data_IF_639736280721
#
_entry.id   IF_639736280721
#
_cell.length_a   1.000
_cell.length_b   1.000
_cell.length_c   1.000
_cell.angle_alpha   90.00
_cell.angle_beta   90.00
_cell.angle_gamma   90.00
#
_symmetry.space_group_name_H-M   'P 1'
#
loop_
_entity.id
_entity.type
_entity.pdbx_description
1 polymer ?
#
# COMPACT_ATOMS: atom_id res chain seq x y z
N UNK A 1 -36.06 -57.01 -42.52
CA UNK A 1 -36.07 -55.76 -43.26
C UNK A 1 -36.51 -54.84 -42.10
N UNK A 2 -35.25 -53.94 -42.28
CA UNK A 2 -35.30 -52.30 -42.01
C UNK A 2 -35.13 -52.09 -40.37
N UNK A 3 -33.78 -51.73 -39.39
CA UNK A 3 -32.87 -51.25 -39.35
C UNK A 3 -34.06 -49.37 -39.19
N UNK A 4 -34.05 -49.09 -37.86
CA UNK A 4 -34.18 -47.12 -37.20
C UNK A 4 -33.38 -47.26 -35.76
N UNK A 5 -31.83 -47.26 -35.92
CA UNK A 5 -31.38 -45.97 -35.91
C UNK A 5 -30.97 -45.30 -34.13
N UNK A 6 -30.07 -45.70 -34.01
CA UNK A 6 -28.37 -45.47 -32.39
C UNK A 6 -28.81 -43.81 -32.41
N UNK A 7 -29.75 -43.77 -31.22
CA UNK A 7 -29.37 -42.25 -30.64
C UNK A 7 -28.55 -42.63 -29.36
N UNK A 8 -27.41 -42.78 -28.76
CA UNK A 8 -27.02 -42.22 -28.23
C UNK A 8 -26.59 -41.66 -27.55
N UNK A 9 -26.80 -40.71 -26.66
CA UNK A 9 -26.92 -39.12 -26.42
C UNK A 9 -25.05 -39.35 -25.50
N UNK A 10 -24.15 -39.22 -26.12
CA UNK A 10 -22.69 -38.99 -25.22
C UNK A 10 -22.76 -37.62 -24.88
N UNK A 11 -23.31 -37.70 -23.71
CA UNK A 11 -23.15 -36.52 -22.38
C UNK A 11 -21.41 -36.57 -22.50
N UNK A 12 -20.20 -36.33 -23.33
CA UNK A 12 -19.36 -35.72 -22.70
C UNK A 12 -19.99 -34.21 -21.17
N UNK A 13 -20.01 -35.22 -20.16
CA UNK A 13 -20.04 -34.52 -19.19
C UNK A 13 -18.25 -33.94 -18.97
N UNK A 14 -17.65 -32.90 -19.94
CA UNK A 14 -16.45 -32.58 -19.39
C UNK A 14 -16.20 -32.32 -17.85
N UNK A 15 -15.99 -32.68 -17.01
CA UNK A 15 -15.25 -33.12 -15.73
C UNK A 15 -14.53 -31.88 -16.04
N UNK A 16 -15.31 -30.28 -16.27
CA UNK A 16 -14.21 -29.58 -15.23
C UNK A 16 -13.25 -29.43 -13.79
N UNK A 17 -12.35 -30.75 -13.94
CA UNK A 17 -11.59 -30.78 -12.97
C UNK A 17 -11.13 -29.56 -12.18
N UNK A 18 -12.24 -28.69 -11.34
CA UNK A 18 -11.31 -27.16 -11.03
C UNK A 18 -10.38 -27.89 -10.20
N UNK A 19 -8.76 -27.30 -10.31
CA UNK A 19 -7.52 -27.71 -9.51
C UNK A 19 -8.20 -27.00 -8.77
N UNK A 20 -7.94 -27.73 -7.36
CA UNK A 20 -8.39 -26.62 -6.03
C UNK A 20 -6.59 -26.36 -6.58
N UNK A 21 -5.95 -24.57 -6.21
CA UNK A 21 -4.73 -24.86 -5.84
C UNK A 21 -4.25 -25.15 -4.45
N UNK A 22 -3.72 -25.91 -4.61
CA UNK A 22 -2.77 -26.32 -2.86
C UNK A 22 -1.84 -25.07 -2.27
N UNK A 23 -2.16 -24.88 -1.21
CA UNK A 23 -1.75 -23.85 -0.33
C UNK A 23 0.02 -24.41 -0.47
N UNK A 24 0.89 -23.90 -0.76
CA UNK A 24 2.34 -23.67 -0.42
C UNK A 24 2.98 -22.93 0.52
N UNK A 25 3.53 -23.81 1.60
CA UNK A 25 4.30 -22.49 2.88
C UNK A 25 5.82 -22.68 2.39
N UNK A 26 6.46 -21.57 2.86
CA UNK A 26 8.09 -21.60 2.71
C UNK A 26 8.26 -20.80 3.92
N UNK A 27 10.24 -21.15 4.16
CA UNK A 27 10.26 -20.46 5.60
C UNK A 27 11.76 -19.94 4.97
N UNK A 28 11.81 -18.93 5.38
CA UNK A 28 13.23 -18.07 5.17
C UNK A 28 13.93 -17.94 6.63
N UNK A 29 14.83 -18.60 7.07
CA UNK A 29 15.24 -18.07 8.61
C UNK A 29 15.85 -16.80 8.19
N UNK A 30 16.00 -16.35 9.87
CA UNK A 30 16.78 -14.88 10.01
C UNK A 30 18.00 -14.71 9.17
N UNK A 31 17.80 -13.63 7.93
CA UNK A 31 18.61 -12.81 7.24
C UNK A 31 18.96 -13.82 6.17
N UNK A 32 18.39 -14.72 5.86
CA UNK A 32 17.96 -15.58 4.86
C UNK A 32 17.40 -14.86 3.66
N UNK A 33 18.15 -15.08 2.35
CA UNK A 33 17.16 -14.66 1.19
C UNK A 33 16.59 -15.77 0.32
N UNK A 34 15.31 -15.71 -0.58
CA UNK A 34 14.78 -16.52 -1.08
C UNK A 34 13.58 -16.30 -2.28
N UNK A 35 12.86 -16.72 -2.86
CA UNK A 35 12.27 -16.71 -3.88
C UNK A 35 11.03 -17.73 -3.80
N UNK A 36 9.41 -17.18 -3.83
CA UNK A 36 8.92 -18.10 -4.35
C UNK A 36 8.10 -17.62 -5.68
N UNK A 37 7.37 -18.78 -6.26
CA UNK A 37 7.47 -18.92 -7.53
C UNK A 37 6.21 -19.66 -8.40
N UNK A 38 5.29 -19.29 -8.95
CA UNK A 38 4.37 -19.83 -9.78
C UNK A 38 4.68 -19.45 -11.42
N UNK A 39 4.39 -21.12 -11.92
CA UNK A 39 4.62 -21.44 -13.20
C UNK A 39 3.35 -21.37 -14.01
N UNK A 40 3.39 -21.45 -15.33
CA UNK A 40 2.33 -21.35 -16.11
C UNK A 40 1.84 -20.45 -16.13
N UNK A 41 2.36 -19.30 -16.12
CA UNK A 41 1.57 -17.66 -16.22
C UNK A 41 0.48 -17.27 -14.50
N UNK A 42 0.78 -17.93 -14.11
CA UNK A 42 -0.28 -18.02 -12.42
C UNK A 42 0.77 -17.28 -12.31
N UNK A 43 -0.21 -16.54 -10.70
CA UNK A 43 0.25 -15.32 -10.11
C UNK A 43 0.45 -15.68 -8.35
N UNK A 44 1.30 -15.29 -7.65
CA UNK A 44 1.38 -15.68 -6.53
C UNK A 44 -0.18 -14.75 -5.77
N UNK A 45 -0.79 -15.22 -4.80
CA UNK A 45 -1.86 -14.90 -4.08
C UNK A 45 -1.34 -15.33 -2.59
N UNK A 46 -0.75 -14.38 -1.58
CA UNK A 46 -0.38 -14.78 -0.05
C UNK A 46 -1.96 -14.89 0.25
N UNK A 47 -2.13 -16.20 1.41
CA UNK A 47 -2.78 -16.56 2.02
C UNK A 47 -2.38 -15.81 3.83
N UNK A 48 -1.13 -16.24 4.04
CA UNK A 48 -0.38 -15.68 5.22
C UNK A 48 0.54 -15.39 5.29
N UNK A 49 2.06 -14.81 6.47
CA UNK A 49 3.29 -14.45 6.45
C UNK A 49 3.33 -14.22 7.60
N UNK A 50 4.36 -14.84 8.59
CA UNK A 50 4.45 -14.41 9.66
C UNK A 50 6.49 -13.89 9.81
N UNK A 51 6.89 -13.11 10.39
CA UNK A 51 8.09 -13.00 10.78
C UNK A 51 8.13 -12.77 12.33
N UNK A 52 8.74 -14.04 12.60
CA UNK A 52 8.50 -14.55 14.13
C UNK A 52 8.58 -16.02 14.16
N UNK A 53 8.44 -16.37 15.45
CA UNK A 53 8.78 -17.62 15.82
C UNK A 53 7.53 -18.55 16.47
N UNK A 54 6.83 -19.61 15.65
CA UNK A 54 5.79 -20.47 16.07
C UNK A 54 5.73 -21.31 15.95
N UNK A 55 7.00 -21.99 15.42
CA UNK A 55 7.16 -23.47 15.74
C UNK A 55 8.94 -23.70 15.98
N UNK A 56 9.21 -24.66 16.75
CA UNK A 56 10.50 -25.17 17.62
C UNK A 56 11.43 -25.81 16.37
N UNK A 57 10.83 -26.37 15.77
CA UNK A 57 11.34 -27.03 14.34
C UNK A 57 12.24 -26.39 13.20
N UNK A 58 11.07 -25.24 12.94
CA UNK A 58 11.30 -24.59 11.98
C UNK A 58 12.81 -23.44 12.25
N UNK A 59 13.54 -24.00 11.45
CA UNK A 59 15.28 -22.79 11.54
C UNK A 59 15.77 -23.47 13.12
N UNK A 60 15.64 -24.67 13.52
CA UNK A 60 16.20 -24.64 14.79
C UNK A 60 17.31 -23.96 15.92
N UNK A 61 18.29 -22.99 14.88
CA UNK A 61 19.34 -22.38 15.64
C UNK A 61 19.01 -21.26 16.42
N UNK A 62 19.55 -20.83 17.33
CA UNK A 62 19.25 -19.51 18.52
C UNK A 62 18.04 -20.15 19.72
N UNK A 63 17.74 -19.16 20.32
CA UNK A 63 16.38 -19.03 21.32
C UNK A 63 15.53 -19.46 20.79
N UNK A 64 14.75 -20.64 21.54
CA UNK A 64 13.55 -21.03 20.52
C UNK A 64 12.59 -21.16 21.55
N UNK A 65 12.56 -20.96 23.08
CA UNK A 65 11.73 -20.94 24.35
C UNK A 65 10.41 -20.53 24.30
N UNK A 66 9.92 -19.23 22.97
CA UNK A 66 8.99 -19.04 22.93
C UNK A 66 8.33 -19.61 21.24
N UNK A 67 6.79 -19.61 21.31
CA UNK A 67 6.03 -19.98 20.09
C UNK A 67 5.25 -19.28 19.81
N UNK A 68 5.12 -18.12 20.40
CA UNK A 68 3.71 -16.82 20.31
C UNK A 68 4.23 -15.50 19.98
N UNK A 69 5.16 -15.74 19.10
CA UNK A 69 5.94 -14.26 18.63
C UNK A 69 5.73 -14.52 17.30
N UNK A 70 4.87 -13.27 16.92
CA UNK A 70 4.56 -12.73 16.07
C UNK A 70 3.93 -11.30 15.50
N UNK A 71 4.35 -11.21 13.90
CA UNK A 71 4.59 -10.01 13.91
C UNK A 71 3.26 -9.53 13.37
N UNK A 72 2.46 -7.79 13.74
CA UNK A 72 1.43 -7.65 12.99
C UNK A 72 1.52 -7.34 11.60
N UNK A 73 2.72 -6.83 10.90
CA UNK A 73 3.18 -6.40 10.00
C UNK A 73 3.73 -6.86 8.84
N UNK A 74 4.10 -8.14 9.04
CA UNK A 74 4.53 -9.78 7.90
C UNK A 74 3.89 -9.43 6.62
N UNK A 75 2.83 -10.45 7.25
CA UNK A 75 1.55 -10.44 6.27
C UNK A 75 1.33 -9.68 5.26
N UNK A 76 1.12 -7.93 5.79
CA UNK A 76 0.66 -7.42 4.73
C UNK A 76 1.64 -7.20 4.23
N UNK A 77 3.14 -6.95 4.23
CA UNK A 77 4.43 -6.86 4.10
C UNK A 77 4.65 -7.59 2.71
N UNK A 78 4.38 -8.53 3.05
CA UNK A 78 4.83 -10.36 1.96
C UNK A 78 3.58 -9.92 0.94
N UNK A 79 2.15 -10.00 1.32
CA UNK A 79 1.06 -9.27 0.23
C UNK A 79 1.51 -8.50 -0.53
N UNK A 80 2.35 -6.98 -0.14
CA UNK A 80 2.54 -5.93 -1.57
C UNK A 80 3.92 -6.20 -2.06
N UNK A 81 4.58 -7.24 -1.61
CA UNK A 81 5.49 -7.37 -2.31
C UNK A 81 5.52 -8.16 -3.19
N UNK A 82 4.91 -9.58 -2.69
CA UNK A 82 4.59 -11.08 -3.76
C UNK A 82 3.35 -11.35 -4.56
N UNK A 83 2.01 -10.35 -4.36
CA UNK A 83 1.28 -10.82 -5.11
C UNK A 83 0.54 -9.61 -6.10
N UNK A 84 0.42 -11.10 -7.22
CA UNK A 84 -0.09 -10.28 -8.32
C UNK A 84 1.82 -10.57 -9.27
N UNK A 85 2.73 -11.14 -8.52
CA UNK A 85 3.50 -11.35 -9.76
C UNK A 85 4.11 -13.02 -9.37
N UNK A 86 4.44 -13.16 -10.76
CA UNK A 86 4.92 -15.14 -11.35
C UNK A 86 5.98 -15.39 -10.21
N UNK A 87 7.05 -14.39 -9.44
CA UNK A 87 7.75 -14.95 -8.97
C UNK A 87 8.31 -13.58 -7.86
N UNK A 88 8.60 -13.66 -6.81
CA UNK A 88 9.11 -12.68 -5.61
C UNK A 88 10.08 -13.34 -4.95
N UNK A 89 11.06 -12.23 -4.75
CA UNK A 89 12.36 -11.93 -3.75
C UNK A 89 12.48 -11.50 -2.73
N UNK A 90 12.57 -12.28 -1.39
CA UNK A 90 12.19 -11.60 -0.31
C UNK A 90 13.77 -12.03 0.26
N UNK A 91 13.70 -11.03 1.34
CA UNK A 91 15.22 -11.15 2.51
C UNK A 91 14.07 -10.84 3.62
N UNK A 92 14.52 -12.56 5.06
CA UNK A 92 13.70 -12.24 5.99
C UNK A 92 14.46 -11.49 7.35
N UNK A 93 14.81 -10.25 7.03
CA UNK A 93 15.52 -9.27 8.03
C UNK A 93 14.41 -9.01 9.00
N UNK A 94 15.28 -8.24 10.20
CA UNK A 94 14.46 -7.32 11.20
C UNK A 94 14.77 -6.09 10.68
N UNK A 95 15.64 -5.20 9.63
CA UNK A 95 15.23 -4.49 9.46
C UNK A 95 13.98 -4.01 8.36
N UNK A 96 13.98 -5.64 7.60
CA UNK A 96 12.78 -5.74 6.56
C UNK A 96 11.02 -5.91 7.41
N UNK A 97 11.07 -5.95 8.52
CA UNK A 97 10.54 -6.92 9.17
C UNK A 97 9.64 -6.40 10.88
N UNK A 98 10.83 -5.34 10.94
CA UNK A 98 10.51 -4.78 12.24
C UNK A 98 11.43 -6.45 13.34
N UNK A 99 11.38 -6.03 14.81
CA UNK A 99 11.79 -6.87 15.92
C UNK A 99 10.37 -7.12 16.83
N UNK A 100 9.66 -8.34 16.20
CA UNK A 100 8.19 -8.19 17.11
C UNK A 100 8.30 -9.08 18.05
N UNK A 101 9.51 -9.70 18.90
CA UNK A 101 10.11 -10.29 19.84
C UNK A 101 11.71 -10.28 19.98
N UNK A 102 11.82 -9.85 21.19
CA UNK A 102 13.27 -9.09 21.42
C UNK A 102 13.97 -11.04 21.89
N UNK A 103 15.20 -10.65 21.66
CA UNK A 103 16.17 -12.13 21.98
C UNK A 103 15.67 -13.28 21.16
N UNK A 104 14.43 -13.81 20.43
CA UNK A 104 13.89 -15.32 20.00
C UNK A 104 14.35 -14.93 18.73
N UNK A 105 15.05 -16.22 18.23
CA UNK A 105 15.25 -16.35 17.00
C UNK A 105 13.77 -16.35 15.72
N UNK A 106 14.15 -15.82 15.13
CA UNK A 106 12.98 -15.39 14.07
C UNK A 106 13.25 -16.05 12.71
N UNK A 107 12.12 -16.61 11.90
CA UNK A 107 11.77 -17.35 10.31
C UNK A 107 10.58 -16.27 9.79
N UNK A 108 10.46 -15.96 7.89
CA UNK A 108 9.83 -15.83 7.76
C UNK A 108 8.78 -17.27 7.14
N UNK A 109 7.72 -17.14 7.97
CA UNK A 109 7.14 -17.82 7.43
C UNK A 109 6.33 -17.22 6.35
N UNK A 110 5.42 -18.20 5.09
CA UNK A 110 4.74 -17.81 3.78
C UNK A 110 4.13 -18.62 3.70
N UNK A 111 2.99 -18.63 3.61
CA UNK A 111 1.61 -19.94 2.78
C UNK A 111 1.19 -18.88 1.40
N UNK A 112 1.08 -19.57 0.30
CA UNK A 112 0.79 -18.73 -0.65
C UNK A 112 0.41 -19.73 -1.79
N UNK A 113 -0.95 -19.30 -2.61
CA UNK A 113 -1.25 -20.02 -3.39
C UNK A 113 -0.86 -19.45 -5.11
N UNK A 114 -1.10 -20.20 -6.07
CA UNK A 114 -0.63 -19.83 -7.65
C UNK A 114 -2.40 -19.70 -8.03
N UNK A 115 -2.83 -18.19 -8.84
CA UNK A 115 -4.01 -18.25 -9.14
C UNK A 115 -3.83 -17.36 -10.62
N UNK A 116 -4.82 -17.77 -11.07
CA UNK A 116 -5.26 -17.50 -12.52
C UNK A 116 -5.38 -15.69 -12.84
N UNK A 117 -6.62 -15.27 -11.70
CA UNK A 117 -6.92 -13.69 -11.42
C UNK A 117 -6.91 -14.17 -9.73
N UNK A 118 -5.80 -12.86 -9.32
CA UNK A 118 -5.81 -12.51 -8.06
C UNK A 118 -7.63 -12.05 -7.34
N UNK A 119 -8.22 -11.59 -8.59
CA UNK A 119 -9.65 -10.67 -8.23
C UNK A 119 -10.64 -11.59 -8.18
N UNK A 120 -11.12 -12.99 -8.71
CA UNK A 120 -12.11 -14.17 -8.61
C UNK A 120 -12.13 -14.12 -7.04
N UNK A 121 -12.13 -13.96 -6.34
CA UNK A 121 -12.40 -13.87 -4.63
C UNK A 121 -12.54 -12.68 -3.97
N UNK A 122 -13.61 -12.50 -3.99
CA UNK A 122 -14.43 -10.97 -3.31
C UNK A 122 -14.14 -11.00 -1.77
N UNK A 123 -12.69 -10.66 -1.46
CA UNK A 123 -12.78 -9.93 -0.05
C UNK A 123 -11.80 -8.99 0.13
N UNK A 124 -11.30 -8.88 -1.54
CA UNK A 124 -10.20 -7.75 -1.25
C UNK A 124 -10.18 -6.77 -2.00
N UNK A 125 -10.95 -5.38 -1.46
CA UNK A 125 -11.43 -4.32 -1.82
C UNK A 125 -9.70 -3.85 -2.37
N UNK A 126 -8.97 -3.30 -3.88
CA UNK A 126 -7.32 -2.63 -3.50
C UNK A 126 -7.71 -1.55 -2.87
N UNK A 127 -7.00 -2.08 -1.24
CA UNK A 127 -6.74 -1.10 -0.50
C UNK A 127 -5.53 -0.02 -1.92
N UNK A 128 -5.96 1.55 -1.30
CA UNK A 128 -5.86 2.81 -2.16
C UNK A 128 -5.17 3.77 -0.57
N UNK A 129 -4.32 4.03 -0.71
CA UNK A 129 -3.58 4.62 0.52
C UNK A 129 -2.84 5.04 0.15
N UNK A 130 -2.28 6.33 0.49
CA UNK A 130 -0.78 6.98 0.53
C UNK A 130 -0.44 7.72 1.60
N UNK A 131 0.71 8.02 1.86
CA UNK A 131 1.23 8.81 2.97
C UNK A 131 2.90 9.71 2.53
N UNK A 132 2.67 11.01 2.47
CA UNK A 132 3.64 11.30 1.78
C UNK A 132 4.26 12.93 2.58
N UNK A 133 5.14 12.89 2.50
CA UNK A 133 6.21 14.27 3.09
C UNK A 133 6.94 15.04 2.34
N UNK A 134 7.02 16.41 2.63
CA UNK A 134 8.40 17.00 1.85
C UNK A 134 9.48 16.83 2.58
N UNK A 135 11.20 16.38 1.49
CA UNK A 135 12.21 15.93 1.94
C UNK A 135 12.71 17.44 2.50
N UNK A 136 12.58 18.13 1.81
CA UNK A 136 13.22 19.69 1.94
C UNK A 136 12.60 20.78 2.49
N UNK A 137 12.80 21.81 3.41
CA UNK A 137 12.04 22.95 3.30
C UNK A 137 11.29 23.64 1.97
N UNK A 138 10.21 23.79 1.78
CA UNK A 138 9.94 24.74 0.68
C UNK A 138 9.37 26.51 1.38
N UNK A 139 11.01 26.86 0.37
CA UNK A 139 10.77 28.52 0.56
C UNK A 139 10.37 29.10 -1.09
N UNK A 140 9.09 29.50 -0.51
CA UNK A 140 7.88 30.06 -1.63
C UNK A 140 8.08 31.39 -1.62
N UNK A 141 7.11 32.34 -3.30
CA UNK A 141 6.79 33.46 -3.16
C UNK A 141 5.28 33.32 -2.85
N UNK A 142 5.16 34.43 -1.82
CA UNK A 142 3.95 34.29 -0.98
C UNK A 142 2.67 34.20 -1.68
N UNK A 143 2.70 35.20 -3.18
CA UNK A 143 0.82 35.06 -3.81
C UNK A 143 1.57 34.11 -5.22
N UNK A 144 2.25 33.17 -5.28
CA UNK A 144 2.66 32.67 -6.39
C UNK A 144 1.61 31.09 -5.88
N UNK A 145 0.38 30.73 -7.19
CA UNK A 145 0.38 29.27 -6.81
C UNK A 145 1.39 28.57 -7.48
N UNK A 146 1.39 27.71 -6.62
CA UNK A 146 2.62 26.22 -6.56
C UNK A 146 1.93 24.96 -6.28
N UNK A 147 1.71 24.39 -7.56
CA UNK A 147 1.59 22.88 -7.40
C UNK A 147 2.82 22.17 -5.90
N UNK A 148 1.90 22.09 -4.73
CA UNK A 148 2.95 20.85 -3.73
C UNK A 148 3.37 19.98 -3.90
N UNK A 149 4.25 19.66 -4.58
CA UNK A 149 5.41 17.87 -4.73
C UNK A 149 5.57 17.69 -2.98
N UNK A 150 5.19 16.66 -2.46
CA UNK A 150 5.10 15.37 -1.04
C UNK A 150 6.26 14.62 -1.96
N UNK A 151 7.38 14.84 -2.18
CA UNK A 151 8.19 13.96 -2.49
C UNK A 151 9.00 12.31 -2.02
N UNK A 152 8.89 12.72 -0.47
CA UNK A 152 9.21 11.70 0.05
C UNK A 152 8.23 10.33 0.41
N UNK A 153 7.89 9.66 -0.06
CA UNK A 153 6.72 8.46 -0.11
C UNK A 153 7.30 8.00 1.19
N UNK A 154 5.92 7.33 2.20
CA UNK A 154 6.03 6.51 3.17
C UNK A 154 5.44 5.24 2.91
N UNK A 155 4.17 5.34 2.49
CA UNK A 155 3.47 4.16 1.67
C UNK A 155 2.58 4.89 0.36
N UNK A 156 2.61 3.86 -0.54
CA UNK A 156 1.53 4.37 -1.84
C UNK A 156 0.86 3.25 -2.50
N UNK A 157 -0.06 2.84 -1.71
CA UNK A 157 -1.01 1.60 -1.75
C UNK A 157 -1.89 2.07 -3.16
N UNK A 158 -1.84 0.98 -4.01
CA UNK A 158 -2.53 1.04 -5.32
C UNK A 158 -1.87 2.02 -6.03
N UNK A 159 -0.62 2.75 -5.89
CA UNK A 159 0.14 3.66 -6.62
C UNK A 159 -0.20 4.44 -7.30
N UNK A 160 -1.09 5.45 -6.38
CA UNK A 160 -2.21 6.29 -7.37
C UNK A 160 -1.96 7.46 -6.79
N UNK A 161 -0.67 8.05 -6.09
CA UNK A 161 0.00 9.38 -5.85
C UNK A 161 1.18 9.43 -6.61
N UNK A 162 1.99 10.12 -7.30
CA UNK A 162 3.29 10.53 -7.64
C UNK A 162 3.77 11.69 -7.55
N UNK A 163 5.27 10.97 -6.33
CA UNK A 163 5.76 12.21 -5.84
C UNK A 163 6.88 12.86 -6.54
N UNK A 164 6.75 12.89 -7.76
CA UNK A 164 7.21 13.27 -8.63
C UNK A 164 6.79 14.85 -9.20
N UNK A 165 5.19 14.47 -9.74
CA UNK A 165 4.41 15.26 -9.69
C UNK A 165 3.48 16.25 -8.75
N UNK A 166 3.10 15.25 -7.53
CA UNK A 166 2.36 15.70 -5.99
C UNK A 166 0.92 15.66 -6.78
N UNK A 167 0.33 14.84 -7.99
CA UNK A 167 -0.79 14.12 -8.07
C UNK A 167 -1.41 12.52 -7.69
N UNK A 168 -2.46 13.19 -6.88
CA UNK A 168 -3.01 11.45 -6.83
C UNK A 168 -4.07 11.43 -8.18
N UNK A 169 -3.56 10.28 -8.38
CA UNK A 169 -4.88 10.01 -9.42
C UNK A 169 -5.48 8.35 -9.34
N UNK A 170 -6.95 8.91 -9.11
CA UNK A 170 -8.09 7.86 -8.37
C UNK A 170 -8.20 6.57 -9.46
N UNK A 171 -7.62 5.21 -9.08
CA UNK A 171 -7.78 4.40 -9.77
C UNK A 171 -9.29 3.86 -9.51
N UNK A 172 -10.14 4.23 -8.87
CA UNK A 172 -11.45 3.86 -9.51
C UNK A 172 -12.32 4.89 -8.65
N UNK A 173 -13.92 4.84 -8.86
CA UNK A 173 -14.39 5.79 -8.38
C UNK A 173 -15.04 5.42 -7.20
N UNK A 174 -15.31 6.50 -6.14
CA UNK A 174 -15.29 6.17 -4.55
C UNK A 174 -15.62 7.31 -4.05
N UNK A 175 -15.85 7.42 -2.43
CA UNK A 175 -15.57 8.03 -1.87
C UNK A 175 -13.86 8.34 -1.11
N UNK A 176 -12.80 9.12 -1.57
CA UNK A 176 -11.53 8.98 -1.00
C UNK A 176 -11.78 10.07 0.57
N UNK A 177 -10.88 10.12 1.15
CA UNK A 177 -10.74 11.10 2.40
C UNK A 177 -8.80 11.45 2.07
N UNK A 178 -9.02 12.88 1.74
CA UNK A 178 -7.66 13.74 1.91
C UNK A 178 -7.32 14.57 3.12
N UNK A 179 -6.08 13.96 3.66
CA UNK A 179 -5.88 15.47 4.79
C UNK A 179 -4.44 15.50 4.45
N UNK A 180 -4.30 17.09 5.28
CA UNK A 180 -2.65 17.45 4.91
C UNK A 180 -2.35 18.13 6.39
N UNK A 181 -1.14 17.83 6.62
CA UNK A 181 -0.50 18.25 7.50
C UNK A 181 0.45 19.56 7.33
N UNK A 182 0.22 21.00 7.67
CA UNK A 182 1.44 22.01 7.39
C UNK A 182 2.34 22.87 8.59
N UNK A 183 3.51 22.35 8.67
CA UNK A 183 4.21 22.78 9.85
C UNK A 183 4.89 24.02 9.11
N UNK A 184 4.67 25.69 9.93
CA UNK A 184 5.16 26.68 9.51
C UNK A 184 6.35 27.32 10.29
N UNK A 185 6.95 27.98 9.89
CA UNK A 185 8.14 28.71 10.76
C UNK A 185 7.23 30.07 11.84
N UNK A 186 7.92 30.65 12.75
CA UNK A 186 7.15 32.23 12.96
C UNK A 186 7.11 32.65 11.66
N UNK A 187 6.23 33.45 11.82
CA UNK A 187 6.11 34.86 10.85
C UNK A 187 5.71 34.26 9.58
N UNK A 188 4.98 32.73 9.37
CA UNK A 188 4.93 32.54 8.45
C UNK A 188 3.34 32.11 7.87
N UNK A 189 3.44 31.92 6.74
CA UNK A 189 1.87 31.62 6.34
C UNK A 189 1.58 30.23 5.32
N UNK A 190 1.12 28.89 5.04
CA UNK A 190 0.84 27.87 4.23
C UNK A 190 -0.66 27.92 3.85
N UNK A 191 -1.13 28.64 3.41
CA UNK A 191 -2.61 28.83 2.67
C UNK A 191 -3.10 27.78 1.20
N UNK A 192 -3.24 26.65 1.48
CA UNK A 192 -3.35 25.79 -0.07
C UNK A 192 -4.95 25.58 -0.39
N UNK A 193 -4.92 25.00 -1.36
CA UNK A 193 -6.42 24.05 -2.03
C UNK A 193 -5.96 22.93 -2.53
N UNK A 194 -7.03 22.76 -2.42
CA UNK A 194 -7.23 21.08 -3.08
C UNK A 194 -8.43 21.42 -4.34
N UNK A 195 -7.83 20.51 -5.36
CA UNK A 195 -8.48 20.64 -6.71
C UNK A 195 -9.00 19.34 -7.34
N UNK A 196 -9.61 18.82 -7.71
CA UNK A 196 -10.17 18.02 -8.34
C UNK A 196 -10.19 18.20 -10.01
N UNK A 197 -9.28 17.47 -10.77
CA UNK A 197 -8.81 17.74 -12.53
C UNK A 197 -8.79 19.45 -12.45
N UNK A 198 -8.19 20.22 -11.85
CA UNK A 198 -7.28 22.03 -11.85
C UNK A 198 -8.45 22.75 -11.42
N UNK A 199 -10.02 22.31 -10.67
CA UNK A 199 -11.29 23.15 -10.02
C UNK A 199 -11.04 22.69 -8.83
N UNK A 200 -11.01 24.25 -8.23
CA UNK A 200 -10.62 24.23 -6.72
C UNK A 200 -12.13 23.25 -5.93
N UNK A 201 -11.84 22.87 -4.86
CA UNK A 201 -12.54 21.90 -4.33
C UNK A 201 -12.72 21.73 -2.43
N UNK A 202 -11.46 22.73 -2.01
CA UNK A 202 -11.40 22.81 -0.70
C UNK A 202 -10.50 23.70 -0.53
N UNK A 203 -10.24 24.93 0.98
CA UNK A 203 -9.30 24.98 1.22
C UNK A 203 -9.03 25.01 2.73
N UNK A 204 -7.23 24.97 2.70
CA UNK A 204 -6.74 24.63 4.01
C UNK A 204 -5.75 26.18 4.59
N UNK A 205 -6.41 26.67 5.63
CA UNK A 205 -5.46 27.88 6.00
C UNK A 205 -4.69 27.19 6.82
N UNK A 206 -3.37 28.12 7.18
CA UNK A 206 -2.21 28.06 8.07
C UNK A 206 -1.42 29.32 8.09
N UNK A 207 -2.66 29.74 9.16
CA UNK A 207 -1.53 31.56 9.11
C UNK A 207 -1.08 31.68 10.54
N UNK A 208 0.49 32.07 10.47
CA UNK A 208 1.42 32.06 11.60
C UNK A 208 1.88 33.05 11.65
N UNK A 209 1.40 34.20 10.99
CA UNK A 209 1.82 35.53 10.78
C UNK A 209 2.48 36.44 12.29
N UNK A 210 0.95 36.40 12.91
CA UNK A 210 1.50 36.76 14.07
C UNK A 210 2.01 35.93 15.26
N UNK A 211 2.93 34.99 15.30
CA UNK A 211 3.34 34.09 16.14
C UNK A 211 4.80 33.96 16.15
N UNK A 212 5.03 34.09 17.19
CA UNK A 212 6.94 33.77 17.44
C UNK A 212 7.23 33.09 17.37
N UNK A 213 6.26 31.17 17.59
CA UNK A 213 6.91 30.35 17.58
C UNK A 213 6.21 29.32 16.36
N UNK A 214 6.36 28.17 15.93
CA UNK A 214 6.35 27.33 15.23
C UNK A 214 4.33 27.44 15.19
N UNK A 215 3.82 27.16 13.85
CA UNK A 215 2.46 26.90 13.52
C UNK A 215 2.56 25.39 12.65
N UNK A 216 1.33 24.92 13.50
CA UNK A 216 0.56 23.56 12.97
C UNK A 216 -0.89 23.23 12.83
N UNK A 217 -1.01 22.51 11.48
CA UNK A 217 -2.35 22.79 11.33
C UNK A 217 -2.60 21.75 10.25
N UNK A 218 -3.70 21.35 10.26
CA UNK A 218 -3.90 20.26 9.69
C UNK A 218 -5.88 20.40 8.96
N UNK A 219 -5.87 20.57 7.62
CA UNK A 219 -7.15 20.06 7.21
C UNK A 219 -7.38 18.58 6.29
N UNK A 220 -8.75 18.33 6.11
CA UNK A 220 -9.30 17.28 5.46
C UNK A 220 -10.53 17.51 4.51
N UNK A 221 -10.66 16.66 3.43
CA UNK A 221 -12.04 17.06 2.80
C UNK A 221 -11.81 15.59 2.01
N UNK A 222 -13.24 15.05 2.69
CA UNK A 222 -13.72 13.92 1.77
C UNK A 222 -14.23 14.61 -0.17
N UNK A 223 -13.38 13.58 -0.34
CA UNK A 223 -13.91 13.99 -1.82
C UNK A 223 -14.57 12.32 -2.68
N UNK A 224 -16.06 12.69 -3.50
CA UNK A 224 -16.24 11.73 -4.41
C UNK A 224 -15.48 11.97 -6.27
N UNK A 225 -14.74 10.76 -6.20
CA UNK A 225 -14.23 10.59 -7.26
C UNK A 225 -14.27 9.71 -8.19
N UNK A 226 -14.36 9.84 -9.32
CA UNK A 226 -14.11 9.11 -10.80
C UNK A 226 -12.96 8.75 -10.93
N UNK A 227 -12.80 7.09 -11.49
CA UNK A 227 -11.39 6.78 -11.89
C UNK A 227 -10.75 7.92 -13.18
N UNK A 228 -9.66 7.94 -12.84
CA UNK A 228 -8.95 9.10 -13.49
C UNK A 228 -8.58 10.35 -12.96
N UNK A 229 -9.79 10.54 -12.34
CA UNK A 229 -9.31 12.13 -11.35
C UNK A 229 -8.27 12.26 -10.74
N UNK A 230 -7.99 13.47 -11.23
CA UNK A 230 -6.10 14.11 -10.44
C UNK A 230 -6.14 14.92 -9.35
N UNK A 231 -5.88 14.86 -8.33
CA UNK A 231 -6.22 15.33 -7.18
C UNK A 231 -4.63 16.07 -6.80
N UNK A 232 -4.43 17.04 -6.51
CA UNK A 232 -3.70 18.09 -5.90
C UNK A 232 -3.88 19.15 -4.77
N UNK A 233 -2.88 19.18 -4.47
CA UNK A 233 -2.68 20.76 -3.56
C UNK A 233 -1.83 21.80 -3.92
N UNK A 234 -2.51 22.85 -4.10
CA UNK A 234 -1.51 24.15 -4.73
C UNK A 234 -1.84 25.03 -4.10
N UNK A 235 -0.78 25.87 -3.77
CA UNK A 235 -0.42 27.19 -2.75
C UNK A 235 -1.54 28.38 -3.10
N UNK A 236 -1.97 29.05 -1.81
CA UNK A 236 -2.81 30.39 -2.48
C UNK A 236 -2.00 31.23 -2.16
N UNK A 237 -1.65 31.53 -0.33
CA UNK A 237 -0.85 32.39 0.22
C UNK A 237 0.28 31.75 1.11
N UNK A 238 1.57 31.73 0.24
CA UNK A 238 2.31 30.74 0.92
C UNK A 238 3.98 31.50 1.31
N UNK A 239 4.06 31.43 2.21
CA UNK A 239 6.09 31.48 1.77
C UNK A 239 6.78 30.54 2.24
N UNK A 240 6.29 29.13 2.83
CA UNK A 240 6.90 28.73 3.93
C UNK A 240 6.80 27.47 4.28
N UNK A 241 7.09 25.98 4.21
CA UNK A 241 6.90 24.19 4.46
C UNK A 241 7.47 23.91 4.97
N UNK A 242 7.28 23.58 6.59
CA UNK A 242 8.61 22.92 7.03
C UNK A 242 8.69 21.32 6.84
N UNK A 243 9.68 21.07 6.72
CA UNK A 243 10.38 19.37 5.71
C UNK A 243 10.00 18.22 6.86
N UNK A 244 9.59 17.30 6.55
CA UNK A 244 9.13 15.81 7.48
C UNK A 244 8.15 16.11 8.31
N UNK A 245 7.77 17.41 9.21
CA UNK A 245 6.38 17.60 9.79
C UNK A 245 5.23 17.74 8.71
N UNK A 246 5.80 18.17 7.43
CA UNK A 246 4.63 18.83 6.65
C UNK A 246 4.19 17.14 5.93
N UNK A 247 2.74 17.02 5.79
CA UNK A 247 2.27 15.40 5.20
C UNK A 247 1.23 15.80 4.02
N UNK A 248 1.02 15.22 3.22
CA UNK A 248 -0.33 14.56 2.38
C UNK A 248 -0.25 13.04 1.98
N UNK A 249 -1.76 13.00 2.71
CA UNK A 249 -2.22 11.65 3.04
C UNK A 249 -3.60 11.61 2.43
N UNK A 250 -3.87 10.35 2.07
CA UNK A 250 -5.54 9.98 1.66
C UNK A 250 -5.59 8.42 1.17
N UNK A 251 -6.91 8.38 1.33
CA UNK A 251 -7.19 7.23 1.21
C UNK A 251 -8.67 6.71 0.69
N UNK A 252 -8.93 5.33 0.04
CA UNK A 252 -10.16 5.54 0.07
C UNK A 252 -11.46 4.74 1.01
N UNK A 253 -12.18 4.97 1.46
CA UNK A 253 -13.26 4.50 2.15
C UNK A 253 -13.46 3.21 1.21
#
# INVERSE_FOLDING_TARGET
MSTLLRLVLLFLAIFFQKTNATDQTVALCADQRGMIRCKNGLKIKIVSANYGRTDDQVCPCGKTDTLTCRSKSSEIRVRWNCNGYATCHLHATSKHFGNPCANISKYLEISYRCVRNIDNDIQDKPIIAFNAYISKHLTLHRNTPVNVVYDKVFFNYGNAYNPHSGIFTAPSAGLYIFTWTSLVNPKSIFDAEILINAKRKGLGNCNNEGSPGFGNCANTVPLVLKAGDKVNLRTTTANFLYKEWSSFKGWKV
#
